data_IF_077311237918
#
_entry.id   IF_077311237918
#
_cell.length_a   1.000
_cell.length_b   1.000
_cell.length_c   1.000
_cell.angle_alpha   90.00
_cell.angle_beta   90.00
_cell.angle_gamma   90.00
#
_symmetry.space_group_name_H-M   'P 1'
#
loop_
_entity.id
_entity.type
_entity.pdbx_description
1 polymer ?
#
# COMPACT_ATOMS: atom_id res chain seq x y z
N UNK A 1 -15.93 9.70 -14.26
CA UNK A 1 -15.69 8.37 -14.03
C UNK A 1 -14.77 7.80 -13.17
N UNK A 2 -14.95 7.76 -11.89
CA UNK A 2 -13.62 7.58 -11.01
C UNK A 2 -13.57 5.80 -11.53
N UNK A 3 -11.89 6.48 -11.67
CA UNK A 3 -10.98 5.12 -11.58
C UNK A 3 -10.35 4.15 -10.24
N UNK A 4 -11.31 3.41 -10.04
CA UNK A 4 -11.08 3.06 -8.52
C UNK A 4 -9.60 1.58 -9.01
N UNK A 5 -8.66 2.09 -8.98
CA UNK A 5 -7.72 0.77 -8.78
C UNK A 5 -7.73 0.49 -7.35
N UNK A 6 -8.18 0.29 -6.45
CA UNK A 6 -8.66 -0.16 -5.51
C UNK A 6 -9.18 -1.43 -5.98
N UNK A 7 -8.50 -2.96 -5.60
CA UNK A 7 -9.24 -3.98 -4.85
C UNK A 7 -9.85 -3.87 -3.52
N UNK A 8 -11.44 -3.43 -3.75
CA UNK A 8 -12.15 -3.85 -2.78
C UNK A 8 -11.79 -4.85 -2.09
N UNK A 9 -11.46 -4.90 -0.38
CA UNK A 9 -11.46 -6.32 0.20
C UNK A 9 -12.76 -5.44 0.68
N UNK A 10 -13.91 -6.75 0.69
CA UNK A 10 -14.94 -6.42 0.91
C UNK A 10 -15.61 -5.84 2.13
N UNK A 11 -16.65 -5.20 2.52
CA UNK A 11 -17.14 -5.06 3.57
C UNK A 11 -16.90 -4.88 4.87
N UNK A 12 -16.68 -3.37 5.08
CA UNK A 12 -15.85 -2.44 6.04
C UNK A 12 -16.52 -2.18 7.20
N UNK A 13 -18.03 -2.91 7.26
CA UNK A 13 -18.88 -2.08 8.42
C UNK A 13 -18.24 -2.16 9.79
N UNK A 14 -17.14 -2.93 9.86
CA UNK A 14 -16.55 -4.18 11.54
C UNK A 14 -15.93 -2.47 11.52
N UNK A 15 -14.92 -2.56 10.57
CA UNK A 15 -13.34 -1.40 11.27
C UNK A 15 -13.12 -0.38 11.76
N UNK A 16 -14.64 0.49 11.49
CA UNK A 16 -14.78 1.69 12.51
C UNK A 16 -14.89 1.62 13.84
N UNK A 17 -15.20 0.42 14.15
CA UNK A 17 -15.47 0.64 16.02
C UNK A 17 -14.58 -0.06 16.50
N UNK A 18 -13.42 -0.62 15.24
CA UNK A 18 -11.93 -1.32 16.49
C UNK A 18 -11.05 -0.43 16.61
N UNK A 19 -11.12 0.58 15.83
CA UNK A 19 -9.91 1.40 15.53
C UNK A 19 -10.03 3.05 16.67
N UNK A 20 -11.21 3.23 16.88
CA UNK A 20 -10.98 4.39 18.26
C UNK A 20 -10.61 3.44 19.58
N UNK A 21 -10.44 2.38 20.01
CA UNK A 21 -9.74 1.94 21.24
C UNK A 21 -8.17 1.34 21.19
N UNK A 22 -7.64 0.89 19.66
CA UNK A 22 -6.32 0.34 20.01
C UNK A 22 -5.06 0.96 20.18
N UNK A 23 -5.46 2.88 20.27
CA UNK A 23 -3.87 3.55 19.49
C UNK A 23 -3.50 3.94 21.46
N UNK A 24 -3.24 3.15 22.18
CA UNK A 24 -3.00 3.25 23.32
C UNK A 24 -1.08 3.25 23.66
N UNK A 25 -0.88 1.87 22.98
CA UNK A 25 0.32 1.12 23.07
C UNK A 25 1.46 1.01 22.24
N UNK A 26 2.70 1.25 21.86
CA UNK A 26 3.42 0.35 20.36
C UNK A 26 3.12 -0.91 19.70
N UNK A 27 3.02 -1.42 20.73
CA UNK A 27 2.71 -2.98 20.69
C UNK A 27 1.43 -2.97 19.88
N UNK A 28 0.32 -2.29 20.50
CA UNK A 28 -0.86 -2.20 19.45
C UNK A 28 -0.59 -1.87 18.04
N UNK A 29 -0.03 -0.67 18.19
CA UNK A 29 -0.36 0.17 16.46
C UNK A 29 0.57 -0.71 15.44
N UNK A 30 1.68 -1.68 15.97
CA UNK A 30 2.84 -2.33 15.00
C UNK A 30 1.76 -3.44 14.85
N UNK A 31 0.67 -4.29 15.44
CA UNK A 31 -0.39 -5.47 15.41
C UNK A 31 -1.18 -4.94 14.29
N UNK A 32 -1.71 -3.44 14.23
CA UNK A 32 -2.74 -3.53 13.40
C UNK A 32 -1.78 -2.95 11.88
N UNK A 33 -0.90 -2.62 11.82
CA UNK A 33 0.35 -2.63 10.30
C UNK A 33 -0.06 -4.20 10.30
N UNK A 34 0.35 -5.00 11.07
CA UNK A 34 0.86 -6.36 10.55
C UNK A 34 -0.65 -6.92 10.06
N UNK A 35 -2.05 -6.65 10.79
CA UNK A 35 -2.92 -7.31 10.17
C UNK A 35 -3.53 -6.86 8.77
N UNK A 36 -3.16 -5.39 8.78
CA UNK A 36 -3.53 -5.07 7.53
C UNK A 36 -2.51 -5.21 6.25
N UNK A 37 -1.33 -5.48 6.28
CA UNK A 37 -0.29 -5.54 5.19
C UNK A 37 -0.88 -7.45 5.11
N UNK A 38 -0.75 -8.31 5.89
CA UNK A 38 -1.56 -9.95 5.93
C UNK A 38 -2.76 -9.81 5.22
N UNK A 39 -3.77 -8.88 5.08
CA UNK A 39 -5.02 -8.72 4.03
C UNK A 39 -4.48 -8.05 2.88
N UNK A 40 -3.60 -7.49 2.72
CA UNK A 40 -3.54 -7.74 1.43
C UNK A 40 -2.89 -8.99 0.44
N UNK A 41 -2.71 -9.22 -1.03
CA UNK A 41 -2.52 -9.79 -1.62
C UNK A 41 -1.01 -9.87 -1.87
N UNK A 42 -0.35 -9.42 -1.14
CA UNK A 42 1.40 -9.33 -1.39
C UNK A 42 1.47 -10.13 -0.14
N UNK A 43 0.85 -10.40 1.33
CA UNK A 43 1.39 -11.02 1.97
C UNK A 43 0.53 -12.30 2.06
N UNK A 44 -0.02 -13.14 1.08
CA UNK A 44 -0.49 -14.06 1.27
C UNK A 44 0.33 -15.47 1.50
N UNK A 45 0.11 -16.43 2.35
CA UNK A 45 0.72 -17.84 2.63
C UNK A 45 2.11 -17.16 3.20
N UNK A 46 2.43 -15.62 3.73
CA UNK A 46 3.43 -15.54 4.33
C UNK A 46 2.85 -15.56 5.84
N UNK A 47 3.70 -16.37 7.22
CA UNK A 47 3.55 -16.73 8.41
C UNK A 47 3.88 -15.13 9.01
N UNK A 48 2.50 -15.12 10.18
CA UNK A 48 2.29 -13.99 11.00
C UNK A 48 3.41 -13.26 11.53
N UNK A 49 4.54 -14.37 12.14
CA UNK A 49 6.00 -13.85 12.72
C UNK A 49 7.07 -13.11 11.86
N UNK A 50 6.54 -13.77 10.42
CA UNK A 50 7.73 -12.91 9.97
C UNK A 50 7.23 -11.67 8.69
N UNK A 51 5.90 -11.71 8.87
CA UNK A 51 5.06 -10.33 8.49
C UNK A 51 5.22 -9.38 9.21
N UNK A 52 5.09 -9.55 10.84
CA UNK A 52 5.17 -8.94 11.85
C UNK A 52 6.71 -8.16 11.87
N UNK A 53 7.88 -8.96 12.03
CA UNK A 53 8.95 -8.51 12.06
C UNK A 53 9.66 -7.81 10.51
N UNK A 54 8.68 -7.96 9.66
CA UNK A 54 8.84 -6.57 8.43
C UNK A 54 8.50 -5.85 8.70
N UNK A 55 6.61 -5.82 9.55
CA UNK A 55 6.31 -4.69 9.84
C UNK A 55 6.94 -4.10 10.60
N UNK A 56 7.70 -4.49 11.51
CA UNK A 56 8.73 -4.21 12.45
C UNK A 56 9.45 -3.17 12.01
N UNK A 57 10.36 -2.76 10.61
CA UNK A 57 10.96 -2.01 10.27
C UNK A 57 10.63 -1.21 9.19
N UNK A 58 9.11 -0.86 9.07
CA UNK A 58 8.37 -0.02 8.35
C UNK A 58 8.41 1.39 9.00
N UNK A 59 8.17 2.46 8.42
CA UNK A 59 8.36 3.70 8.96
C UNK A 59 6.55 4.25 8.98
N UNK A 60 6.22 4.74 10.15
CA UNK A 60 4.74 5.50 10.26
C UNK A 60 5.32 7.30 9.61
N UNK A 61 4.10 8.14 9.28
CA UNK A 61 4.27 9.28 8.71
C UNK A 61 2.61 10.06 8.59
N UNK A 62 2.75 11.05 9.14
CA UNK A 62 1.50 11.26 9.08
C UNK A 62 1.19 12.93 8.19
N UNK A 63 0.59 12.51 8.02
CA UNK A 63 -0.53 14.31 6.51
C UNK A 63 -0.83 14.97 6.61
N UNK A 64 -1.39 15.79 6.80
CA UNK A 64 -2.36 16.80 6.76
C UNK A 64 -3.74 16.47 5.57
N UNK A 65 -4.70 16.85 5.62
CA UNK A 65 -5.02 17.18 4.61
C UNK A 65 -5.10 18.67 3.52
N UNK A 66 -4.53 17.89 2.12
CA UNK A 66 -3.95 18.86 1.09
C UNK A 66 -2.76 18.67 1.04
N UNK A 67 -2.36 17.99 2.18
CA UNK A 67 -0.40 17.72 1.92
C UNK A 67 -0.08 16.53 0.44
N UNK A 68 0.81 17.23 -0.11
CA UNK A 68 1.35 16.18 -0.73
C UNK A 68 2.70 15.29 -0.57
N UNK A 69 1.73 13.74 -0.75
CA UNK A 69 2.96 12.41 -0.42
C UNK A 69 4.21 12.82 -1.35
N UNK A 70 3.84 12.37 -2.39
CA UNK A 70 4.89 12.48 -3.43
C UNK A 70 4.08 13.02 -4.87
N UNK A 71 5.34 13.75 -5.40
CA UNK A 71 4.71 14.19 -7.53
C UNK A 71 5.21 12.98 -8.11
N UNK A 72 4.55 13.05 -9.46
CA UNK A 72 4.79 12.22 -10.30
C UNK A 72 6.19 12.77 -11.04
N UNK A 73 7.45 11.65 -11.56
CA UNK A 73 8.43 11.72 -11.70
C UNK A 73 9.51 11.69 -10.54
N UNK A 74 9.22 11.83 -8.99
CA UNK A 74 9.83 11.53 -7.85
C UNK A 74 10.05 10.26 -7.82
N UNK A 75 11.46 10.03 -7.10
CA UNK A 75 12.21 8.82 -6.86
C UNK A 75 10.94 8.00 -6.30
N UNK A 76 10.68 6.48 -6.73
CA UNK A 76 10.11 5.56 -5.76
C UNK A 76 11.28 4.59 -4.97
N UNK A 77 10.50 4.88 -3.56
CA UNK A 77 11.78 3.85 -2.27
C UNK A 77 10.61 3.05 -2.23
N UNK A 78 9.72 2.93 -2.18
CA UNK A 78 8.71 1.60 -1.98
C UNK A 78 6.97 1.93 -2.09
N UNK A 79 6.68 1.22 -1.03
CA UNK A 79 4.99 0.56 -1.35
C UNK A 79 4.88 1.48 -0.25
N UNK A 80 3.46 2.29 -0.19
CA UNK A 80 2.40 2.86 1.11
C UNK A 80 1.32 2.43 1.31
N UNK A 81 0.79 1.91 2.34
CA UNK A 81 -0.30 1.42 3.27
C UNK A 81 -1.13 2.60 3.56
N UNK A 82 -2.20 2.61 3.63
CA UNK A 82 -2.85 4.01 4.26
C UNK A 82 -3.55 3.08 5.64
N UNK A 83 -2.93 3.91 6.81
CA UNK A 83 -3.19 3.09 8.27
C UNK A 83 -4.05 3.89 8.74
N UNK A 84 -4.52 5.01 8.34
CA UNK A 84 -5.60 5.92 8.73
C UNK A 84 -5.73 7.11 7.37
N UNK A 85 -7.19 7.39 6.99
CA UNK A 85 -7.29 8.59 6.19
C UNK A 85 -7.95 8.03 4.82
N UNK A 86 -7.55 9.36 4.04
CA UNK A 86 -7.85 9.30 2.61
C UNK A 86 -7.04 9.66 2.11
N UNK A 87 -6.48 9.38 0.16
CA UNK A 87 -5.24 9.30 -0.26
C UNK A 87 -5.91 9.36 -2.25
N UNK A 88 -5.73 10.43 -2.44
CA UNK A 88 -6.33 10.70 -4.13
C UNK A 88 -4.62 10.65 -4.70
N UNK A 89 -4.89 9.56 -5.71
CA UNK A 89 -3.48 9.61 -6.85
C UNK A 89 -4.37 9.73 -7.63
N UNK A 90 -3.71 10.53 -8.60
CA UNK A 90 -4.15 11.48 -9.93
C UNK A 90 -2.37 11.43 -10.82
N UNK A 91 -2.41 11.67 -11.83
CA UNK A 91 -2.05 11.62 -13.23
C UNK A 91 -2.37 12.61 -14.08
N UNK A 92 -1.59 13.18 -14.66
CA UNK A 92 -1.98 14.59 -15.80
C UNK A 92 -3.98 15.63 -15.69
N UNK A 93 -3.16 15.38 -14.12
CA UNK A 93 -5.25 15.93 -13.64
C UNK A 93 -5.95 15.03 -13.74
N UNK A 94 -6.11 14.06 -14.12
CA UNK A 94 -7.08 12.81 -13.75
C UNK A 94 -7.32 11.90 -12.67
N UNK A 95 -8.23 11.97 -11.94
CA UNK A 95 -7.92 11.35 -10.53
C UNK A 95 -7.57 9.85 -11.14
N UNK A 96 -7.20 8.52 -10.43
CA UNK A 96 -7.09 7.82 -10.93
C UNK A 96 -7.35 6.74 -9.63
N UNK A 97 -7.40 7.14 -8.59
CA UNK A 97 -7.50 6.44 -7.48
C UNK A 97 -8.50 6.75 -6.30
N UNK A 98 -9.14 6.61 -5.16
CA UNK A 98 -9.54 7.09 -4.12
C UNK A 98 -8.96 6.21 -3.18
N UNK A 99 -8.23 6.39 -2.33
CA UNK A 99 -7.62 4.84 -1.41
C UNK A 99 -8.01 5.48 0.18
N UNK A 100 -8.35 4.30 0.83
CA UNK A 100 -8.51 4.19 2.56
C UNK A 100 -8.11 3.47 3.19
N UNK A 101 -8.30 3.64 4.47
CA UNK A 101 -7.58 2.60 5.59
C UNK A 101 -7.38 1.34 4.89
N UNK A 102 -6.21 0.68 4.92
CA UNK A 102 -6.15 -0.61 4.33
C UNK A 102 -5.59 -0.68 3.03
N UNK A 103 -5.71 0.17 2.15
CA UNK A 103 -5.77 -0.24 0.61
C UNK A 103 -3.91 0.73 0.58
N UNK A 104 -3.66 0.06 -0.28
CA UNK A 104 -1.99 0.41 -0.83
C UNK A 104 -1.34 0.52 -1.97
N UNK A 105 -0.62 1.37 -2.39
CA UNK A 105 -0.18 1.77 -3.73
C UNK A 105 1.60 2.12 -4.02
N UNK A 106 1.91 2.76 -4.64
CA UNK A 106 3.56 2.76 -5.25
C UNK A 106 4.28 1.34 -4.82
N UNK A 107 3.72 0.31 -4.82
CA UNK A 107 3.98 -0.99 -5.12
C UNK A 107 5.15 -1.30 -5.98
N UNK A 108 5.11 -1.04 -7.14
CA UNK A 108 6.16 -0.48 -8.95
C UNK A 108 7.42 -0.11 -8.14
N UNK A 109 7.55 0.44 -7.47
CA UNK A 109 8.91 0.80 -6.63
C UNK A 109 9.42 -0.04 -5.90
N UNK A 110 8.75 -1.39 -5.21
CA UNK A 110 8.84 -2.46 -4.45
C UNK A 110 10.39 -3.50 -5.63
N UNK A 111 9.31 -3.76 -6.96
CA UNK A 111 9.86 -4.42 -7.87
C UNK A 111 10.88 -3.41 -9.13
N UNK A 112 10.70 -2.40 -9.03
CA UNK A 112 11.86 -1.18 -9.95
C UNK A 112 12.22 -0.11 -9.16
N UNK A 113 13.43 0.23 -9.72
CA UNK A 113 13.62 0.98 -8.96
C UNK A 113 12.97 2.39 -10.59
N UNK A 114 11.70 2.88 -10.16
CA UNK A 114 11.18 3.48 -10.94
C UNK A 114 9.89 4.92 -10.82
N UNK A 115 10.73 5.57 -11.13
CA UNK A 115 9.84 7.27 -10.91
C UNK A 115 8.12 6.96 -10.57
N UNK A 116 8.02 7.94 -9.63
CA UNK A 116 6.69 7.57 -9.46
C UNK A 116 5.74 7.96 -10.22
N UNK A 117 4.54 7.48 -10.63
CA UNK A 117 3.82 7.27 -12.08
C UNK A 117 2.54 8.36 -12.45
N UNK A 118 2.88 8.34 -11.36
CA UNK A 118 1.38 9.42 -10.62
C UNK A 118 1.79 10.25 -9.65
N UNK A 119 1.13 11.36 -9.28
CA UNK A 119 0.96 12.15 -7.71
C UNK A 119 0.01 11.45 -6.54
N UNK A 120 0.18 11.48 -5.29
CA UNK A 120 -0.09 10.90 -4.08
C UNK A 120 -0.68 12.33 -3.70
N UNK A 121 -1.97 12.69 -2.87
CA UNK A 121 -2.31 13.89 -1.66
C UNK A 121 -2.81 13.23 -0.84
N UNK A 122 -2.93 13.21 0.23
CA UNK A 122 -3.62 13.04 1.64
C UNK A 122 -5.05 14.04 1.41
N UNK A 123 -6.11 13.91 1.19
CA UNK A 123 -7.16 14.40 1.24
C UNK A 123 -7.91 14.73 2.67
N UNK A 124 -8.07 13.97 3.21
CA UNK A 124 -7.79 13.85 4.96
C UNK A 124 -6.70 13.94 5.80
N UNK A 125 -6.64 14.13 6.98
CA UNK A 125 -5.80 14.28 7.90
C UNK A 125 -5.22 12.36 7.77
N UNK A 126 -4.09 11.86 7.61
CA UNK A 126 -3.88 10.60 6.82
C UNK A 126 -2.61 10.36 8.00
N UNK A 127 -2.67 8.95 8.20
CA UNK A 127 -1.45 8.41 8.35
C UNK A 127 -1.08 7.04 7.99
N UNK A 128 0.08 7.04 7.17
CA UNK A 128 0.54 5.81 6.25
C UNK A 128 1.99 5.00 7.02
N UNK A 129 1.54 4.12 5.93
CA UNK A 129 2.95 3.13 6.45
C UNK A 129 3.86 2.75 5.29
N UNK A 130 4.90 3.46 5.14
CA UNK A 130 6.06 3.11 4.26
C UNK A 130 6.87 1.89 4.31
N UNK A 131 6.60 0.87 3.10
CA UNK A 131 7.40 -0.30 3.36
C UNK A 131 8.56 -0.28 1.91
N UNK A 132 9.94 0.01 2.92
CA UNK A 132 11.28 0.54 1.74
C UNK A 132 11.16 -0.85 1.03
N UNK A 133 12.12 -0.28 -0.11
CA UNK A 133 12.76 -1.30 -1.03
C UNK A 133 13.89 -1.72 -0.62
N UNK A 134 14.06 -1.11 -0.36
CA UNK A 134 15.77 -1.14 0.93
C UNK A 134 15.17 -2.60 1.81
N UNK A 135 14.32 -2.41 2.50
CA UNK A 135 13.84 -3.13 3.99
C UNK A 135 13.45 -4.93 3.18
N UNK A 136 12.83 -4.75 2.13
CA UNK A 136 12.26 -6.15 1.06
C UNK A 136 13.69 -6.29 0.59
N UNK A 137 14.97 -6.14 0.31
CA UNK A 137 15.81 -6.53 -0.30
C UNK A 137 16.59 -7.34 1.04
N UNK A 138 16.99 -6.09 1.52
CA UNK A 138 17.03 -7.27 3.16
C UNK A 138 16.96 -8.62 3.97
N UNK A 139 15.16 -8.56 3.76
CA UNK A 139 14.65 -9.32 4.40
C UNK A 139 14.58 -10.64 3.29
N UNK A 140 14.75 -10.72 1.88
CA UNK A 140 14.93 -11.60 1.01
C UNK A 140 16.55 -12.26 1.46
N UNK A 141 17.55 -11.34 1.74
CA UNK A 141 18.11 -12.03 1.79
C UNK A 141 18.40 -12.94 3.28
N UNK A 142 17.52 -13.18 4.17
CA UNK A 142 17.76 -13.45 4.96
C UNK A 142 16.41 -14.69 5.28
N UNK A 143 15.43 -14.62 4.57
CA UNK A 143 14.43 -15.18 4.50
C UNK A 143 14.06 -15.92 2.53
N UNK A 144 14.96 -16.13 2.09
CA UNK A 144 15.06 -16.15 0.46
C UNK A 144 13.20 -17.13 0.01
N UNK A 145 13.08 -17.99 1.23
CA UNK A 145 11.62 -18.69 0.46
C UNK A 145 10.90 -18.37 0.71
N UNK A 146 10.61 -17.06 2.13
CA UNK A 146 10.03 -16.09 2.24
C UNK A 146 9.66 -14.77 1.09
N UNK A 147 10.65 -14.63 0.71
CA UNK A 147 10.77 -13.18 -0.13
C UNK A 147 10.79 -14.07 -1.62
N UNK A 148 11.28 -15.25 -1.63
CA UNK A 148 10.19 -15.90 -3.02
C UNK A 148 8.93 -15.61 -3.42
N UNK A 149 8.05 -16.23 -2.25
CA UNK A 149 6.37 -15.97 -2.02
C UNK A 149 6.47 -14.88 -2.23
N UNK A 150 6.11 -13.57 -1.69
CA UNK A 150 6.56 -12.32 -1.83
C UNK A 150 6.38 -11.75 -3.28
N UNK A 151 7.59 -12.09 -3.29
CA UNK A 151 7.94 -11.31 -5.33
C UNK A 151 6.78 -12.06 -5.97
N UNK A 152 6.64 -13.66 -6.21
CA UNK A 152 5.37 -14.09 -6.52
C UNK A 152 4.07 -13.42 -6.16
N UNK A 153 3.68 -12.96 -5.09
CA UNK A 153 2.51 -11.98 -4.87
C UNK A 153 2.40 -10.73 -5.86
N UNK A 154 4.15 -10.19 -5.14
CA UNK A 154 3.57 -8.59 -6.18
C UNK A 154 3.63 -9.01 -7.46
N UNK A 155 4.54 -9.83 -8.33
CA UNK A 155 4.61 -10.24 -9.65
C UNK A 155 2.91 -10.40 -9.97
N UNK A 156 1.69 -11.27 -8.80
CA UNK A 156 0.77 -11.38 -9.46
C UNK A 156 0.06 -10.51 -9.30
N UNK A 157 -0.02 -9.44 -8.48
CA UNK A 157 -0.78 -8.10 -8.20
C UNK A 157 -0.50 -7.29 -9.07
N UNK A 158 0.66 -6.93 -9.75
CA UNK A 158 0.97 -6.36 -10.63
C UNK A 158 0.59 -6.18 -11.84
N UNK A 159 0.57 -8.09 -12.15
CA UNK A 159 -0.31 -8.67 -13.66
C UNK A 159 -1.84 -8.31 -13.49
N UNK A 160 -2.54 -8.18 -12.46
CA UNK A 160 -4.16 -8.10 -11.67
C UNK A 160 -3.91 -6.70 -12.33
N UNK A 161 -3.52 -5.54 -11.72
CA UNK A 161 -3.41 -3.95 -11.85
C UNK A 161 -3.50 -3.44 -13.40
N UNK A 162 -2.36 -4.44 -14.07
CA UNK A 162 -1.95 -4.31 -15.70
C UNK A 162 -3.12 -4.76 -16.65
N UNK A 163 -3.73 -6.05 -16.24
CA UNK A 163 -5.05 -6.42 -16.64
C UNK A 163 -6.01 -5.66 -16.59
N UNK A 164 -6.17 -4.77 -15.59
CA UNK A 164 -7.72 -4.09 -15.31
C UNK A 164 -7.33 -2.76 -16.09
N UNK A 165 -5.87 -1.74 -16.18
CA UNK A 165 -5.49 -0.72 -16.60
C UNK A 165 -6.08 -1.23 -18.30
N UNK A 166 -5.71 -2.00 -18.82
CA UNK A 166 -5.92 -3.14 -19.94
C UNK A 166 -7.20 -2.63 -20.66
N UNK A 167 -8.15 -3.08 -19.41
CA UNK A 167 -9.75 -3.59 -19.85
C UNK A 167 -10.12 -2.02 -19.54
N UNK A 168 -9.98 -1.06 -18.77
CA UNK A 168 -10.35 0.30 -19.21
C UNK A 168 -10.08 0.74 -20.59
N UNK A 169 -8.71 1.10 -21.27
CA UNK A 169 -8.02 1.05 -22.78
C UNK A 169 -9.01 0.75 -23.15
N UNK A 170 -9.08 -0.79 -23.21
CA UNK A 170 -10.37 -1.19 -24.88
C UNK A 170 -11.68 -0.75 -24.34
N UNK A 171 -11.93 -0.34 -23.19
CA UNK A 171 -13.61 0.32 -23.59
C UNK A 171 -13.47 2.34 -23.69
N UNK A 172 -12.49 2.48 -23.72
CA UNK A 172 -12.21 3.67 -24.52
C UNK A 172 -12.36 3.71 -25.89
N UNK A 173 -11.71 3.10 -26.63
CA UNK A 173 -11.98 2.84 -27.91
C UNK A 173 -12.84 2.49 -28.83
#
# INVERSE_FOLDING_TARGET
>A
MCYSFAIAVTDNSMANVFWSNLFRNGDSELQVVTQLWRDTPLFADIPERHTEALCATMHLRDFKAGEVIFSQGDQGAGAILVLSGEVRVSADKAELAQLRDGDFFGEIALAASERRTADATATSASRLVYFLKQDLEEWIEHEPRLGARFLMNLSATLAQRLYAANQLIAKQL
#
